data_IF_753919467314
#
_entry.id   IF_753919467314
#
_cell.length_a   1.000
_cell.length_b   1.000
_cell.length_c   1.000
_cell.angle_alpha   90.00
_cell.angle_beta   90.00
_cell.angle_gamma   90.00
#
_symmetry.space_group_name_H-M   'P 1'
#
loop_
_entity.id
_entity.type
_entity.pdbx_description
1 polymer ?
#
# COMPACT_ATOMS: atom_id res chain seq x y z
N UNK A 1 25.65 18.45 4.22
CA UNK A 1 25.74 17.59 4.90
C UNK A 1 25.92 17.94 6.41
N UNK A 2 25.27 17.75 7.46
CA UNK A 2 25.85 18.43 8.77
C UNK A 2 26.81 17.61 9.47
N UNK A 3 27.81 17.65 9.75
CA UNK A 3 29.30 17.34 10.34
C UNK A 3 29.45 18.01 11.85
N UNK A 4 29.65 16.92 12.68
CA UNK A 4 30.21 17.53 14.23
C UNK A 4 28.82 17.20 15.77
N UNK A 5 29.16 17.29 16.79
CA UNK A 5 28.62 17.11 17.37
C UNK A 5 27.98 18.72 18.18
N UNK A 6 26.70 18.63 18.92
CA UNK A 6 26.29 19.50 18.96
C UNK A 6 26.57 19.84 20.79
N UNK A 7 26.74 21.10 21.01
CA UNK A 7 26.89 21.08 22.65
C UNK A 7 25.34 20.26 23.56
N UNK A 8 25.57 19.69 24.14
CA UNK A 8 24.09 19.17 25.49
C UNK A 8 23.10 19.82 25.14
N UNK A 9 22.22 19.28 25.00
CA UNK A 9 20.74 20.44 25.01
C UNK A 9 20.60 21.32 24.05
N UNK A 10 21.23 20.79 22.76
CA UNK A 10 21.14 21.49 21.36
C UNK A 10 20.98 20.43 19.87
N UNK A 11 20.54 20.67 18.97
CA UNK A 11 19.88 19.73 18.10
C UNK A 11 19.71 20.76 16.90
N UNK A 12 19.71 19.95 15.72
CA UNK A 12 19.95 20.70 14.29
C UNK A 12 18.28 20.53 14.18
N UNK A 13 17.66 21.56 13.30
CA UNK A 13 16.88 21.76 12.68
C UNK A 13 16.77 22.18 11.26
N UNK A 14 15.39 21.54 10.22
CA UNK A 14 16.24 21.18 8.90
C UNK A 14 14.74 21.68 9.06
N UNK A 15 14.95 22.77 7.69
CA UNK A 15 13.85 23.00 7.08
C UNK A 15 13.25 23.61 5.71
N UNK A 16 12.37 22.70 5.14
CA UNK A 16 12.01 22.23 3.88
C UNK A 16 11.12 23.10 3.32
N UNK A 17 10.92 23.45 2.20
CA UNK A 17 9.42 24.29 1.72
C UNK A 17 9.51 23.78 0.03
N UNK A 18 8.15 22.78 -0.01
CA UNK A 18 8.40 22.61 -1.26
C UNK A 18 6.73 22.89 -2.16
N UNK A 19 6.10 22.65 -3.14
CA UNK A 19 4.87 22.26 -3.84
C UNK A 19 4.70 20.74 -4.24
N UNK A 20 3.97 20.21 -3.60
CA UNK A 20 4.02 18.61 -3.94
C UNK A 20 3.82 18.15 -5.48
N UNK A 21 4.89 17.23 -5.94
CA UNK A 21 4.73 16.85 -6.96
C UNK A 21 3.57 16.48 -7.08
N UNK A 22 2.88 16.21 -8.78
CA UNK A 22 1.32 15.48 -9.12
C UNK A 22 1.68 14.02 -8.62
N UNK A 23 2.66 13.43 -8.93
CA UNK A 23 2.84 11.79 -8.70
C UNK A 23 2.86 11.42 -7.48
N UNK A 24 1.99 10.61 -6.47
CA UNK A 24 2.08 10.35 -5.21
C UNK A 24 2.50 9.71 -4.79
N UNK A 25 4.13 9.02 -5.97
CA UNK A 25 4.94 8.20 -5.74
C UNK A 25 6.28 8.78 -5.29
N UNK A 26 6.52 10.10 -6.11
CA UNK A 26 7.33 10.68 -5.79
C UNK A 26 7.92 10.88 -4.29
N UNK A 27 9.72 10.91 -3.92
CA UNK A 27 9.99 10.67 -3.11
C UNK A 27 9.54 11.45 -2.10
N UNK A 28 9.70 13.20 -2.46
CA UNK A 28 9.35 13.96 -1.36
C UNK A 28 8.11 13.42 -1.09
N UNK A 29 6.48 13.12 -2.07
CA UNK A 29 5.53 12.89 -1.22
C UNK A 29 5.16 11.41 -0.43
N UNK A 30 6.02 10.52 -0.77
CA UNK A 30 6.12 9.56 0.18
C UNK A 30 7.04 9.95 1.47
N UNK A 31 7.66 11.00 1.44
CA UNK A 31 8.76 11.05 2.78
C UNK A 31 7.62 12.07 3.95
N UNK A 32 7.07 12.88 2.83
CA UNK A 32 6.44 14.03 3.95
C UNK A 32 4.92 14.08 4.12
N UNK A 33 4.21 13.68 2.86
CA UNK A 33 3.02 13.65 2.83
C UNK A 33 1.82 12.19 2.84
N UNK A 34 2.69 11.77 3.96
CA UNK A 34 1.48 9.83 4.59
C UNK A 34 1.35 10.30 6.15
N UNK A 35 0.28 9.27 6.16
CA UNK A 35 -0.25 8.95 7.81
C UNK A 35 1.45 8.07 8.26
N UNK A 36 2.22 8.31 7.64
CA UNK A 36 3.63 7.27 8.69
C UNK A 36 4.79 8.34 8.62
N UNK A 37 4.74 9.47 8.90
CA UNK A 37 5.45 10.41 9.07
C UNK A 37 6.38 9.81 10.66
N UNK A 38 7.99 10.10 10.40
CA UNK A 38 9.22 9.73 11.68
C UNK A 38 8.71 10.79 12.47
N UNK A 39 8.93 9.98 13.71
CA UNK A 39 8.42 10.75 15.31
C UNK A 39 9.46 12.18 15.15
N UNK A 40 9.99 12.70 14.60
CA UNK A 40 10.93 13.70 14.79
C UNK A 40 10.64 14.84 13.88
N UNK A 41 9.90 14.71 13.32
CA UNK A 41 9.40 15.45 12.11
C UNK A 41 7.51 15.87 12.10
N UNK A 42 7.62 17.25 11.60
CA UNK A 42 6.37 18.31 11.95
C UNK A 42 6.31 18.41 10.64
N UNK A 43 4.95 18.23 9.58
CA UNK A 43 4.93 18.67 8.38
C UNK A 43 3.46 19.97 9.01
N UNK A 44 3.77 20.84 7.97
CA UNK A 44 2.92 22.01 8.22
C UNK A 44 2.40 22.66 6.57
N UNK A 45 1.57 22.45 6.52
CA UNK A 45 0.60 22.33 4.89
C UNK A 45 0.13 23.67 5.46
N UNK A 46 0.70 24.81 4.20
CA UNK A 46 -0.14 25.92 3.88
C UNK A 46 -0.78 26.16 2.09
N UNK A 47 -2.16 26.93 2.07
CA UNK A 47 -2.66 27.13 1.28
C UNK A 47 -2.70 28.96 0.88
N UNK A 48 -3.12 29.44 -0.26
CA UNK A 48 -3.41 30.65 0.03
C UNK A 48 -4.65 31.05 0.70
N UNK A 49 -5.41 30.35 1.08
CA UNK A 49 -6.17 30.18 1.68
C UNK A 49 -6.30 31.30 3.49
N UNK A 50 -4.48 30.60 3.60
CA UNK A 50 -4.04 31.03 4.70
C UNK A 50 -3.18 32.23 4.70
N UNK A 51 -3.17 33.12 3.74
CA UNK A 51 -2.37 34.11 3.47
C UNK A 51 -3.75 35.50 3.36
N UNK A 52 -3.98 35.97 4.61
CA UNK A 52 -4.47 37.06 4.54
C UNK A 52 -4.24 38.31 3.81
N UNK A 53 -2.75 38.40 2.94
CA UNK A 53 -2.53 39.44 1.93
C UNK A 53 -2.99 39.46 0.36
N UNK A 54 -3.53 37.67 0.32
CA UNK A 54 -3.94 37.55 -1.07
C UNK A 54 -4.09 38.49 -2.06
N UNK A 55 -4.47 38.04 -3.30
CA UNK A 55 -5.23 39.74 -4.00
C UNK A 55 -6.47 39.09 -4.40
N UNK A 56 -7.33 39.84 -4.72
CA UNK A 56 -8.77 39.37 -5.17
C UNK A 56 -8.82 38.61 -6.99
N UNK A 57 -7.93 39.53 -7.65
CA UNK A 57 -7.20 38.39 -8.85
C UNK A 57 -6.93 37.15 -8.66
N UNK A 58 -6.12 36.97 -7.74
CA UNK A 58 -5.71 35.18 -7.35
C UNK A 58 -7.15 34.26 -7.00
N UNK A 59 -7.52 35.25 -5.83
CA UNK A 59 -8.70 34.52 -5.47
C UNK A 59 -9.77 34.06 -6.83
N UNK A 60 -9.87 35.12 -7.62
CA UNK A 60 -11.14 34.30 -9.00
C UNK A 60 -10.30 33.64 -9.72
N UNK A 61 -8.94 33.57 -10.18
CA UNK A 61 -8.23 32.54 -10.87
C UNK A 61 -8.16 31.63 -9.89
N UNK A 62 -8.30 31.26 -8.90
CA UNK A 62 -8.07 29.84 -8.25
C UNK A 62 -9.68 29.20 -8.82
N UNK A 63 -11.14 30.23 -8.21
CA UNK A 63 -12.39 29.84 -8.01
C UNK A 63 -12.62 29.50 -9.79
N UNK A 64 -12.11 30.35 -10.77
CA UNK A 64 -12.25 29.57 -12.84
C UNK A 64 -11.29 28.18 -12.72
N UNK A 65 -9.88 28.20 -11.61
CA UNK A 65 -9.41 27.18 -11.95
C UNK A 65 -10.10 25.61 -10.96
N UNK A 66 -10.79 25.95 -10.17
CA UNK A 66 -11.80 25.03 -9.09
C UNK A 66 -12.92 24.47 -10.35
N UNK A 67 -13.92 25.38 -10.92
CA UNK A 67 -15.04 25.32 -11.82
C UNK A 67 -14.40 24.72 -13.23
N UNK A 68 -13.41 24.89 -13.55
CA UNK A 68 -12.87 24.03 -15.16
C UNK A 68 -12.26 22.82 -14.33
N UNK A 69 -11.50 22.58 -13.15
CA UNK A 69 -11.09 21.36 -12.88
C UNK A 69 -10.89 21.26 -11.55
N UNK A 70 -11.39 20.30 -10.82
CA UNK A 70 -11.23 20.18 -9.34
C UNK A 70 -9.43 19.81 -9.25
N UNK A 71 -9.41 19.14 -9.98
CA UNK A 71 -7.55 18.34 -10.09
C UNK A 71 -7.24 19.18 -10.22
N UNK A 72 -6.72 20.31 -10.53
CA UNK A 72 -5.97 21.50 -11.25
C UNK A 72 -5.83 22.18 -9.80
N UNK A 73 -7.36 22.46 -9.45
CA UNK A 73 -7.06 22.98 -7.72
C UNK A 73 -6.41 22.81 -6.87
N UNK A 74 -6.83 21.65 -6.88
CA UNK A 74 -6.30 20.40 -5.54
C UNK A 74 -4.55 20.68 -5.73
N UNK A 75 -4.06 20.82 -7.03
CA UNK A 75 -2.69 20.42 -7.15
C UNK A 75 -1.55 22.23 -7.25
N UNK A 76 -2.54 22.60 -7.35
CA UNK A 76 -2.06 23.96 -8.05
C UNK A 76 -1.78 25.44 -7.10
N UNK A 77 -3.64 25.17 -6.45
CA UNK A 77 -3.94 25.95 -5.32
C UNK A 77 -3.94 25.60 -4.13
N UNK A 78 -3.83 24.16 -3.45
CA UNK A 78 -4.44 23.03 -2.40
C UNK A 78 -3.04 22.74 -2.00
N UNK A 79 -1.89 22.54 -2.47
CA UNK A 79 -0.77 21.88 -2.77
C UNK A 79 -0.81 20.57 -2.31
N UNK A 80 -1.85 19.83 -3.20
CA UNK A 80 -2.51 18.26 -2.87
C UNK A 80 -1.71 17.72 -3.91
N UNK A 81 -1.06 16.42 -3.40
CA UNK A 81 -0.32 14.69 -4.65
C UNK A 81 -1.61 14.62 -5.07
N UNK A 82 -1.70 14.79 -6.14
CA UNK A 82 -3.30 14.24 -6.97
C UNK A 82 -2.91 13.31 -7.55
N UNK A 83 -1.95 12.51 -7.81
CA UNK A 83 -1.93 12.15 -8.58
C UNK A 83 -2.40 11.69 -10.20
N UNK A 84 -2.87 10.63 -10.90
CA UNK A 84 -3.73 10.46 -11.65
C UNK A 84 -5.00 10.96 -11.60
N UNK A 85 -5.55 11.57 -10.67
CA UNK A 85 -6.38 11.80 -10.41
C UNK A 85 -7.59 10.92 -9.97
N UNK A 86 -7.11 9.49 -9.83
CA UNK A 86 -8.39 8.48 -9.69
C UNK A 86 -7.16 8.19 -8.18
N UNK A 87 -8.13 7.35 -6.93
CA UNK A 87 -7.88 7.19 -6.06
C UNK A 87 -7.87 5.54 -6.69
N UNK A 88 -6.79 4.75 -6.56
CA UNK A 88 -7.00 2.63 -6.98
C UNK A 88 -8.30 2.73 -5.61
N UNK A 89 -7.97 3.35 -4.28
CA UNK A 89 -8.76 2.19 -3.30
C UNK A 89 -9.23 3.54 -2.66
N UNK A 90 -10.33 4.19 -2.31
CA UNK A 90 -11.09 4.94 -2.16
C UNK A 90 -11.68 4.44 -0.77
N UNK A 91 -11.91 3.17 -0.61
CA UNK A 91 -12.14 2.19 1.02
C UNK A 91 -11.19 2.44 1.84
N UNK A 92 -10.24 2.77 1.57
CA UNK A 92 -8.82 2.42 2.73
C UNK A 92 -9.58 3.21 3.89
N UNK A 93 -9.31 2.56 5.20
CA UNK A 93 -9.40 2.96 6.39
C UNK A 93 -8.40 2.96 7.43
N UNK A 94 -7.51 3.91 7.89
CA UNK A 94 -6.39 3.94 8.37
C UNK A 94 -6.96 4.10 9.92
N UNK A 95 -7.10 2.99 10.85
CA UNK A 95 -7.58 3.10 12.42
C UNK A 95 -6.41 1.96 13.20
N UNK A 96 -6.17 2.54 14.32
CA UNK A 96 -5.93 1.64 15.24
C UNK A 96 -7.00 0.79 15.36
N UNK A 97 -6.28 -1.04 15.20
CA UNK A 97 -6.92 -2.38 15.75
C UNK A 97 -6.96 -3.05 17.63
N UNK A 98 -7.43 -2.71 18.46
CA UNK A 98 -7.41 -2.97 19.54
C UNK A 98 -6.92 -4.55 19.60
N UNK A 99 -5.86 -4.73 20.74
CA UNK A 99 -5.77 -6.07 20.46
C UNK A 99 -6.68 -7.19 20.91
N UNK A 100 -8.18 -6.73 21.69
CA UNK A 100 -8.84 -7.47 22.36
C UNK A 100 -10.23 -7.95 20.60
N UNK A 101 -9.79 -6.72 19.88
CA UNK A 101 -10.38 -7.24 18.17
C UNK A 101 -9.39 -7.64 17.60
N UNK A 102 -8.15 -7.59 17.55
CA UNK A 102 -7.01 -8.75 17.02
C UNK A 102 -7.35 -9.91 17.20
N UNK A 103 -7.08 -10.19 18.41
CA UNK A 103 -7.42 -11.61 18.77
C UNK A 103 -8.56 -12.64 18.69
N UNK A 104 -9.95 -11.41 18.09
CA UNK A 104 -11.05 -12.27 17.82
C UNK A 104 -11.11 -12.68 16.45
N UNK A 105 -10.26 -12.14 15.79
CA UNK A 105 -10.23 -12.74 14.69
C UNK A 105 -10.09 -13.84 13.88
N UNK A 106 -10.58 -14.49 12.88
CA UNK A 106 -10.64 -16.18 12.84
C UNK A 106 -10.24 -16.83 11.32
N UNK A 107 -10.94 -15.66 11.10
CA UNK A 107 -10.78 -16.08 9.02
C UNK A 107 -9.29 -15.16 8.78
N UNK A 108 -8.72 -16.07 8.40
CA UNK A 108 -7.47 -15.66 8.22
C UNK A 108 -7.02 -15.89 6.68
N UNK A 109 -5.92 -14.87 5.81
CA UNK A 109 -5.71 -15.07 5.10
C UNK A 109 -4.17 -14.71 4.71
N UNK A 110 -3.59 -15.47 3.64
CA UNK A 110 -2.07 -15.22 3.19
C UNK A 110 -1.24 -14.88 2.50
N UNK A 111 -0.68 -14.26 2.22
CA UNK A 111 -0.09 -13.84 0.61
C UNK A 111 1.42 -13.70 0.90
N UNK A 112 1.94 -14.31 -0.35
CA UNK A 112 3.31 -13.78 -0.24
C UNK A 112 4.14 -13.74 -1.64
N UNK A 113 4.19 -12.13 -2.08
CA UNK A 113 5.20 -11.58 -3.00
C UNK A 113 6.75 -11.59 -3.08
N UNK A 114 7.08 -12.46 -3.67
CA UNK A 114 8.80 -12.91 -3.93
C UNK A 114 9.65 -11.79 -4.48
N UNK A 115 11.22 -11.24 -3.60
CA UNK A 115 10.89 -10.42 -4.14
C UNK A 115 12.84 -10.68 -3.01
N UNK A 116 14.18 -10.16 -3.90
CA UNK A 116 15.01 -10.18 -2.88
C UNK A 116 16.11 -9.57 -2.93
N UNK A 117 16.77 -9.03 -4.33
CA UNK A 117 17.88 -8.07 -4.49
C UNK A 117 17.93 -6.33 -4.39
N UNK A 118 16.84 -5.84 -5.41
CA UNK A 118 15.87 -4.53 -5.50
C UNK A 118 14.53 -4.59 -4.73
N UNK A 119 14.23 -5.42 -5.24
CA UNK A 119 12.53 -5.82 -4.98
C UNK A 119 12.28 -6.37 -3.62
N UNK A 120 11.62 -5.80 -2.47
CA UNK A 120 11.11 -6.50 -0.81
C UNK A 120 10.65 -7.74 -1.38
N UNK A 121 10.66 -8.69 -0.72
CA UNK A 121 9.95 -9.81 -0.45
C UNK A 121 8.62 -9.14 0.88
N UNK A 122 7.63 -9.33 0.49
CA UNK A 122 6.24 -9.37 1.14
C UNK A 122 5.58 -10.09 1.41
N UNK A 123 5.57 -10.53 2.74
CA UNK A 123 4.62 -11.73 3.63
C UNK A 123 3.61 -10.50 4.19
N UNK A 124 2.09 -11.04 3.75
CA UNK A 124 0.85 -10.39 4.58
C UNK A 124 0.07 -10.98 5.06
N UNK A 125 -0.34 -10.99 6.20
CA UNK A 125 -1.58 -11.48 7.10
C UNK A 125 -3.10 -10.37 6.98
N UNK A 126 -4.25 -11.10 6.69
CA UNK A 126 -5.58 -10.55 6.62
C UNK A 126 -6.36 -11.49 7.89
N UNK A 127 -7.25 -10.38 8.28
CA UNK A 127 -8.31 -11.67 8.80
C UNK A 127 -9.75 -10.79 7.24
N UNK A 128 -10.17 -11.60 6.94
CA UNK A 128 -11.76 -11.45 6.30
C UNK A 128 -12.99 -11.58 7.05
N UNK A 129 -13.86 -10.23 6.88
CA UNK A 129 -15.02 -10.02 7.33
C UNK A 129 -15.81 -10.49 6.17
N UNK A 130 -15.84 -11.60 5.62
CA UNK A 130 -17.10 -12.01 4.81
C UNK A 130 -18.20 -11.41 4.35
N UNK A 131 -18.88 -11.33 5.48
CA UNK A 131 -20.69 -10.74 5.48
C UNK A 131 -20.52 -9.30 5.39
N UNK A 132 -19.32 -8.41 6.08
CA UNK A 132 -19.13 -7.04 5.80
C UNK A 132 -18.44 -7.00 4.66
N UNK A 133 -17.74 -7.39 4.07
CA UNK A 133 -17.10 -7.30 2.90
C UNK A 133 -15.33 -6.26 3.61
N UNK A 134 -14.88 -6.95 4.85
CA UNK A 134 -14.25 -5.94 5.26
C UNK A 134 -12.79 -6.74 5.60
N UNK A 135 -11.87 -5.98 5.05
CA UNK A 135 -10.20 -7.04 5.33
C UNK A 135 -9.85 -6.27 6.56
N UNK A 136 -8.88 -6.65 7.26
CA UNK A 136 -7.64 -5.93 8.25
C UNK A 136 -6.71 -6.76 8.45
N UNK A 137 -5.40 -5.26 7.68
CA UNK A 137 -4.63 -6.27 8.04
C UNK A 137 -3.87 -6.05 9.28
N UNK A 138 -3.09 -7.63 9.54
CA UNK A 138 -2.70 -7.67 10.88
C UNK A 138 -1.29 -7.93 10.72
N UNK A 139 -0.70 -8.32 9.82
CA UNK A 139 0.76 -8.34 10.56
C UNK A 139 1.27 -8.89 9.07
N UNK A 140 2.72 -8.28 8.67
CA UNK A 140 3.30 -8.37 7.93
C UNK A 140 4.89 -8.67 8.26
N UNK A 141 5.34 -9.50 6.88
CA UNK A 141 6.70 -9.40 6.93
C UNK A 141 7.33 -8.74 5.61
N UNK A 142 8.63 -7.80 5.56
CA UNK A 142 9.04 -6.62 4.34
C UNK A 142 9.91 -6.58 4.86
N UNK A 143 10.67 -6.39 3.13
CA UNK A 143 12.29 -6.37 3.27
C UNK A 143 12.87 -6.83 1.89
N UNK A 144 14.20 -5.89 1.76
CA UNK A 144 14.98 -6.77 0.42
C UNK A 144 15.62 -7.62 1.04
N UNK A 145 16.42 -8.60 0.42
CA UNK A 145 17.40 -9.06 0.78
C UNK A 145 17.07 -10.24 1.97
N UNK A 146 15.53 -10.60 1.97
CA UNK A 146 15.10 -11.49 3.01
C UNK A 146 15.50 -13.29 2.63
N UNK A 147 15.81 -13.67 3.12
CA UNK A 147 16.08 -15.40 2.38
C UNK A 147 14.53 -16.06 2.85
N UNK A 148 14.21 -16.94 1.66
CA UNK A 148 13.17 -17.69 1.61
C UNK A 148 13.50 -18.90 3.27
N UNK A 149 14.21 -18.95 3.69
CA UNK A 149 14.58 -19.68 4.91
C UNK A 149 14.95 -18.47 5.94
N UNK A 150 14.91 -17.35 5.97
CA UNK A 150 14.32 -16.10 6.91
C UNK A 150 13.16 -16.06 7.12
N UNK A 151 12.46 -15.89 5.93
CA UNK A 151 10.86 -15.78 5.64
C UNK A 151 10.35 -17.15 6.60
N UNK A 152 10.36 -18.86 6.09
CA UNK A 152 10.13 -19.17 7.33
C UNK A 152 10.48 -19.62 8.45
N UNK A 153 11.57 -19.37 9.02
CA UNK A 153 12.46 -18.70 10.41
C UNK A 153 10.91 -17.84 10.67
N UNK A 154 10.80 -16.75 10.65
CA UNK A 154 9.85 -15.72 10.66
C UNK A 154 8.17 -16.44 11.06
N UNK A 155 7.79 -17.08 9.68
CA UNK A 155 6.30 -17.78 9.90
C UNK A 155 6.13 -19.06 11.23
N UNK A 156 7.67 -19.71 11.23
CA UNK A 156 7.11 -20.58 12.26
C UNK A 156 6.93 -20.35 13.82
N UNK A 157 8.12 -18.91 13.82
CA UNK A 157 8.20 -18.40 15.66
C UNK A 157 6.75 -17.69 15.66
N UNK A 158 6.10 -17.19 14.47
CA UNK A 158 4.63 -16.72 14.56
C UNK A 158 3.49 -17.28 14.75
N UNK A 159 3.88 -18.74 14.12
CA UNK A 159 2.49 -19.84 14.61
C UNK A 159 1.94 -19.59 13.49
N UNK A 160 2.16 -19.18 12.21
CA UNK A 160 2.09 -18.81 11.03
C UNK A 160 1.65 -20.01 10.08
N UNK A 161 2.37 -20.84 10.15
CA UNK A 161 2.54 -22.17 9.37
C UNK A 161 1.63 -23.04 9.16
N UNK A 162 0.89 -22.75 10.23
CA UNK A 162 -1.01 -23.43 10.34
C UNK A 162 -1.70 -23.03 9.27
N UNK A 163 -1.92 -21.89 8.80
CA UNK A 163 -2.59 -21.25 7.79
C UNK A 163 -2.12 -21.57 6.57
N UNK A 164 -3.06 -21.36 5.63
CA UNK A 164 -2.78 -21.86 3.79
C UNK A 164 -2.28 -19.98 3.38
N UNK A 165 -0.87 -20.32 2.77
CA UNK A 165 -0.44 -18.77 2.29
C UNK A 165 -0.16 -19.16 0.73
N UNK A 166 -0.40 -17.95 -0.25
CA UNK A 166 -0.73 -17.90 -1.33
C UNK A 166 0.63 -16.97 -1.84
N UNK A 167 1.31 -17.84 -3.09
CA UNK A 167 2.81 -17.18 -3.42
C UNK A 167 2.12 -16.67 -4.93
N UNK A 168 3.45 -15.87 -5.50
CA UNK A 168 3.65 -15.77 -6.75
C UNK A 168 3.86 -16.89 -7.12
N UNK A 169 3.49 -17.04 -8.29
CA UNK A 169 3.59 -18.63 -9.20
C UNK A 169 4.91 -18.43 -10.04
N UNK A 170 4.87 -17.42 -10.06
CA UNK A 170 6.40 -17.20 -10.48
C UNK A 170 7.63 -17.26 -10.39
N UNK A 171 7.38 -17.70 -8.80
CA UNK A 171 8.86 -18.65 -8.50
C UNK A 171 8.87 -19.74 -7.56
N UNK A 172 8.25 -20.76 -8.26
CA UNK A 172 8.54 -22.17 -7.95
C UNK A 172 8.86 -22.59 -7.05
N UNK A 173 10.41 -22.38 -7.04
CA UNK A 173 11.53 -22.92 -6.73
C UNK A 173 11.88 -22.14 -5.15
N UNK A 174 11.19 -21.15 -5.25
CA UNK A 174 11.01 -20.68 -4.26
C UNK A 174 9.74 -20.79 -2.97
N UNK A 175 8.62 -21.71 -3.43
CA UNK A 175 7.54 -22.61 -3.07
C UNK A 175 8.08 -23.82 -2.65
N UNK A 176 9.11 -24.64 -3.34
CA UNK A 176 9.22 -25.51 -3.25
C UNK A 176 10.38 -25.89 -2.26
N UNK A 177 10.99 -24.64 -1.88
CA UNK A 177 11.99 -24.51 -0.82
C UNK A 177 11.80 -24.52 0.55
N UNK A 178 10.62 -23.25 0.31
CA UNK A 178 9.67 -23.33 1.60
C UNK A 178 9.11 -24.93 1.92
N UNK A 179 7.95 -25.07 1.15
CA UNK A 179 7.66 -26.29 1.29
C UNK A 179 8.70 -27.47 1.97
N UNK A 180 9.65 -27.96 1.21
CA UNK A 180 10.71 -28.95 1.21
C UNK A 180 11.82 -29.01 2.16
N UNK A 181 12.57 -27.89 1.96
CA UNK A 181 13.89 -27.37 2.61
C UNK A 181 13.14 -26.95 4.53
N UNK A 182 12.34 -26.13 4.23
CA UNK A 182 12.08 -25.58 5.48
C UNK A 182 10.84 -25.79 5.90
N UNK A 183 10.29 -26.66 5.73
CA UNK A 183 9.13 -27.18 6.19
C UNK A 183 7.52 -25.92 6.71
N UNK A 184 7.32 -25.39 5.37
CA UNK A 184 6.44 -24.84 5.51
C UNK A 184 5.08 -25.55 4.55
N UNK A 185 4.85 -26.46 4.91
CA UNK A 185 3.95 -27.04 3.95
C UNK A 185 2.22 -26.89 3.08
N UNK A 186 2.09 -25.58 3.93
CA UNK A 186 0.97 -25.16 3.88
C UNK A 186 1.13 -23.91 2.23
N UNK A 187 1.81 -23.54 1.46
CA UNK A 187 2.78 -22.81 0.68
C UNK A 187 2.09 -23.48 -0.74
N UNK A 188 1.47 -22.45 -1.63
CA UNK A 188 1.06 -22.78 -2.47
C UNK A 188 1.24 -21.73 -3.79
N UNK A 189 1.18 -22.11 -5.11
CA UNK A 189 1.49 -21.03 -6.07
C UNK A 189 -0.02 -20.57 -6.59
N UNK A 190 0.37 -19.47 -6.68
CA UNK A 190 -1.31 -18.76 -7.28
C UNK A 190 -1.70 -19.21 -8.62
N UNK A 191 -3.03 -19.44 -8.57
CA UNK A 191 -3.23 -19.51 -10.25
C UNK A 191 -3.74 -18.40 -10.72
N UNK A 192 -2.26 -18.18 -11.54
CA UNK A 192 -2.52 -16.88 -12.52
C UNK A 192 -3.61 -16.98 -13.86
N UNK A 193 -4.65 -16.02 -14.20
CA UNK A 193 -4.98 -16.22 -15.49
C UNK A 193 -4.98 -14.71 -16.02
N UNK A 194 -5.55 -14.61 -17.24
CA UNK A 194 -5.45 -13.31 -17.86
C UNK A 194 -6.20 -12.71 -17.32
N UNK A 195 -5.57 -11.22 -16.91
CA UNK A 195 -6.02 -9.84 -16.74
C UNK A 195 -6.15 -10.09 -14.97
N UNK A 196 -5.97 -11.44 -13.89
CA UNK A 196 -6.06 -11.70 -12.58
C UNK A 196 -5.45 -10.64 -12.06
N UNK A 197 -4.46 -9.49 -12.92
CA UNK A 197 -4.20 -8.41 -11.65
C UNK A 197 -5.10 -7.70 -11.31
N UNK A 198 -5.80 -6.85 -12.38
CA UNK A 198 -6.75 -5.82 -12.67
C UNK A 198 -7.93 -6.16 -11.92
N UNK A 199 -8.36 -7.73 -12.31
CA UNK A 199 -9.77 -8.23 -11.84
C UNK A 199 -9.41 -8.50 -10.09
N UNK A 200 -7.92 -8.45 -9.68
CA UNK A 200 -7.96 -8.61 -7.73
C UNK A 200 -7.68 -6.84 -7.80
N UNK A 201 -7.15 -6.17 -8.69
CA UNK A 201 -7.36 -4.83 -7.58
C UNK A 201 -8.63 -4.09 -8.00
N UNK A 202 -9.48 -4.38 -8.72
CA UNK A 202 -10.97 -4.14 -8.93
C UNK A 202 -11.88 -5.10 -7.42
N UNK A 203 -11.27 -6.39 -7.61
CA UNK A 203 -12.09 -6.61 -6.14
C UNK A 203 -11.63 -6.22 -4.96
N UNK A 204 -10.71 -5.58 -5.04
CA UNK A 204 -10.06 -4.64 -3.54
C UNK A 204 -10.72 -3.45 -3.68
N UNK A 205 -10.96 -2.88 -4.48
CA UNK A 205 -11.43 -1.41 -4.66
C UNK A 205 -13.38 -1.90 -4.61
N UNK A 206 -14.09 -2.80 -4.50
CA UNK A 206 -15.01 -3.25 -4.46
C UNK A 206 -15.24 -3.86 -2.80
N UNK A 207 -14.40 -4.19 -2.17
CA UNK A 207 -14.89 -4.07 -0.63
C UNK A 207 -15.65 -2.74 0.03
N UNK A 208 -15.66 -2.92 1.25
CA UNK A 208 -16.60 -1.93 1.85
C UNK A 208 -15.44 -1.32 2.16
N UNK A 209 -14.05 -2.33 2.85
CA UNK A 209 -13.64 -1.29 3.59
C UNK A 209 -12.12 -1.93 3.92
N UNK A 210 -10.88 -1.54 3.44
CA UNK A 210 -9.61 -2.17 3.69
C UNK A 210 -8.83 -0.89 5.02
N UNK A 211 -8.83 -2.07 6.18
CA UNK A 211 -9.03 -1.29 7.06
C UNK A 211 -7.46 -1.81 7.44
N UNK A 212 -6.44 -0.78 7.75
CA UNK A 212 -5.29 -0.98 7.99
C UNK A 212 -4.61 0.17 9.39
N UNK A 213 -4.17 -0.69 10.65
CA UNK A 213 -3.63 -0.08 11.33
C UNK A 213 -1.64 0.31 11.05
N UNK A 214 -1.24 0.92 11.12
CA UNK A 214 -0.24 1.81 10.18
C UNK A 214 1.03 1.58 11.27
N UNK A 215 0.66 1.08 12.74
CA UNK A 215 2.05 0.88 13.68
C UNK A 215 2.19 -0.11 13.56
N UNK A 216 1.07 -1.55 13.23
CA UNK A 216 1.26 -2.86 13.33
C UNK A 216 1.64 -3.42 11.44
N UNK A 217 1.45 -2.41 10.71
CA UNK A 217 1.33 -3.02 9.43
C UNK A 217 2.34 -1.66 8.19
N UNK A 218 3.13 -1.15 8.58
CA UNK A 218 3.69 -0.04 8.53
C UNK A 218 3.59 0.13 6.81
N UNK A 219 4.45 -0.97 5.88
CA UNK A 219 4.42 -1.09 4.44
C UNK A 219 3.28 -1.65 3.48
N UNK A 220 2.46 -2.27 4.30
CA UNK A 220 0.46 -2.36 3.41
C UNK A 220 0.42 -0.99 3.51
N UNK A 221 0.48 -0.15 4.95
CA UNK A 221 -0.16 1.49 4.88
C UNK A 221 0.34 1.93 3.79
N UNK A 222 1.88 1.98 3.73
CA UNK A 222 2.36 3.05 3.00
C UNK A 222 2.18 2.51 1.43
N UNK A 223 1.82 0.83 1.44
CA UNK A 223 2.12 1.00 0.03
C UNK A 223 0.59 0.99 -0.82
N UNK A 224 -0.62 0.97 -0.28
CA UNK A 224 -1.60 1.34 0.00
C UNK A 224 -2.13 2.88 -0.48
N UNK A 225 -1.65 3.42 0.76
CA UNK A 225 -1.71 5.18 0.55
C UNK A 225 -0.99 5.44 -0.28
N UNK A 226 -0.04 4.82 -1.22
CA UNK A 226 1.04 5.85 -2.37
C UNK A 226 0.27 5.36 -3.27
N UNK A 227 -0.69 4.35 -3.13
CA UNK A 227 -0.92 3.40 -4.71
C UNK A 227 -1.16 4.35 -6.09
N UNK A 228 -1.37 4.20 -7.29
CA UNK A 228 -1.68 5.36 -8.15
C UNK A 228 -2.16 4.16 -9.63
N UNK A 229 -3.10 5.00 -10.30
CA UNK A 229 -3.02 3.84 -11.58
C UNK A 229 -1.49 4.58 -12.70
N UNK A 230 -1.56 3.89 -13.28
CA UNK A 230 -0.79 4.19 -14.28
C UNK A 230 -1.42 5.31 -15.54
N UNK A 231 -0.45 5.42 -15.98
CA UNK A 231 -1.15 6.60 -16.82
C UNK A 231 -0.42 6.41 -18.25
N UNK A 232 -1.10 6.91 -19.29
CA UNK A 232 -0.51 6.44 -20.85
C UNK A 232 0.30 8.25 -21.18
N UNK A 233 0.80 8.31 -22.33
CA UNK A 233 1.80 9.47 -22.74
C UNK A 233 0.91 10.34 -22.64
N UNK A 234 -0.30 10.78 -22.52
CA UNK A 234 -0.96 12.42 -22.44
C UNK A 234 -1.51 12.06 -21.02
N UNK A 235 -0.87 11.33 -20.03
CA UNK A 235 -1.13 11.61 -18.31
C UNK A 235 -2.37 11.00 -18.23
N UNK A 236 -3.14 10.55 -18.71
CA UNK A 236 -4.63 9.60 -18.83
C UNK A 236 -4.57 8.29 -17.85
N UNK A 237 -5.18 7.96 -17.35
CA UNK A 237 -4.98 7.03 -15.65
C UNK A 237 -5.76 5.73 -16.37
N UNK A 238 -4.83 5.08 -16.87
CA UNK A 238 -5.07 3.30 -17.02
C UNK A 238 -6.18 2.27 -16.08
N UNK A 239 -6.77 1.22 -16.63
CA UNK A 239 -7.25 0.29 -16.07
C UNK A 239 -6.59 -0.47 -14.58
N UNK A 240 -5.11 -0.13 -14.60
CA UNK A 240 -4.16 -0.78 -14.00
C UNK A 240 -3.31 -0.07 -13.04
N UNK A 241 -2.73 -0.70 -11.88
CA UNK A 241 -1.82 0.36 -11.17
C UNK A 241 -0.76 0.69 -11.54
N UNK A 242 0.03 1.27 -11.44
CA UNK A 242 1.50 1.79 -11.49
C UNK A 242 2.11 0.66 -10.80
N UNK A 243 2.85 -0.11 -11.57
CA UNK A 243 4.23 -1.27 -11.20
C UNK A 243 5.24 -0.92 -9.97
N UNK A 244 5.20 -0.38 -9.17
CA UNK A 244 6.23 0.35 -8.21
C UNK A 244 5.30 0.78 -6.91
N UNK A 245 6.26 -0.11 -6.05
CA UNK A 245 6.05 -0.18 -4.52
C UNK A 245 4.74 -1.16 -4.25
N UNK A 246 4.36 -1.99 -4.99
CA UNK A 246 3.05 -3.15 -5.06
C UNK A 246 3.02 -4.16 -4.28
N UNK A 247 4.14 -4.38 -3.90
CA UNK A 247 4.56 -5.87 -3.19
C UNK A 247 3.34 -6.25 -2.21
N UNK A 248 3.14 -5.12 -1.27
CA UNK A 248 2.18 -5.85 -0.03
C UNK A 248 0.91 -6.01 -1.12
N UNK A 249 0.36 -5.19 -2.21
CA UNK A 249 -0.78 -5.17 -2.69
C UNK A 249 -0.98 -6.47 -3.21
N UNK A 250 0.14 -6.91 -4.32
CA UNK A 250 0.36 -8.03 -4.87
C UNK A 250 0.43 -8.89 -3.97
N UNK A 251 1.09 -9.24 -3.05
CA UNK A 251 0.92 -10.42 -2.07
C UNK A 251 -0.50 -9.96 -1.43
N UNK A 252 -1.20 -9.04 -0.72
CA UNK A 252 -2.79 -8.65 -0.48
C UNK A 252 -3.77 -9.89 -1.73
N UNK A 253 -3.03 -9.76 -3.01
CA UNK A 253 -4.09 -9.94 -4.56
C UNK A 253 -4.20 -11.51 -4.18
N UNK A 254 -2.66 -12.29 -3.84
CA UNK A 254 -2.68 -13.60 -3.80
C UNK A 254 -3.38 -14.49 -2.62
N UNK A 255 -2.95 -13.43 -1.19
CA UNK A 255 -4.15 -13.87 -0.28
C UNK A 255 -5.59 -14.24 -0.23
N UNK A 256 -6.11 -13.53 -1.65
CA UNK A 256 -7.34 -13.34 -1.20
C UNK A 256 -7.54 -14.37 -2.87
N UNK A 257 -7.05 -15.01 -3.55
CA UNK A 257 -7.18 -15.37 -5.10
C UNK A 257 -8.39 -16.27 -4.81
N UNK A 258 -8.50 -17.39 -3.92
CA UNK A 258 -9.83 -18.19 -3.28
C UNK A 258 -11.07 -17.35 -2.99
N UNK A 259 -11.13 -16.37 -2.65
CA UNK A 259 -12.32 -15.31 -2.13
C UNK A 259 -12.75 -14.56 -3.51
N UNK A 260 -11.78 -14.03 -4.44
CA UNK A 260 -12.26 -13.83 -4.97
C UNK A 260 -12.99 -14.43 -6.63
N UNK A 261 -12.88 -16.15 -6.58
CA UNK A 261 -13.42 -16.69 -7.43
C UNK A 261 -15.00 -16.71 -6.86
N UNK A 262 -15.79 -16.18 -8.03
CA UNK A 262 -17.16 -16.44 -7.80
C UNK A 262 -17.56 -18.45 -8.09
N UNK A 263 -18.31 -18.67 -7.31
CA UNK A 263 -18.89 -20.12 -7.09
C UNK A 263 -19.66 -20.14 -8.50
N UNK A 264 -19.48 -20.55 -9.41
CA UNK A 264 -20.05 -21.34 -10.88
C UNK A 264 -19.68 -20.73 -12.02
N UNK A 265 -18.76 -19.69 -12.05
CA UNK A 265 -17.77 -19.71 -13.67
C UNK A 265 -16.40 -20.71 -13.58
N UNK A 266 -16.99 -22.07 -14.57
CA UNK A 266 -16.29 -22.97 -14.71
C UNK A 266 -15.20 -22.50 -15.62
N UNK A 267 -14.03 -22.55 -15.76
CA UNK A 267 -13.32 -21.85 -16.78
C UNK A 267 -13.05 -22.76 -18.22
N UNK A 268 -14.05 -22.88 -18.98
CA UNK A 268 -13.57 -23.98 -19.89
C UNK A 268 -12.17 -23.60 -20.64
N UNK A 269 -11.25 -23.75 -20.16
CA UNK A 269 -9.87 -23.44 -20.67
C UNK A 269 -9.33 -24.74 -20.41
N UNK A 270 -9.40 -25.93 -21.43
CA UNK A 270 -8.76 -27.04 -21.53
C UNK A 270 -8.38 -26.66 -22.99
#
# INVERSE_FOLDING_TARGET
IVRGELPDGLFYKFFYSYNPPKRKQAWVNKKYNTALLPANTFVHHSTYLDNPWISQAFIEEAKATKERSQRAYDWEYMGLAVGSGVSPFENLVFRTISDDLFNSFDNIRQGVDFGYANDPLAFVRWHYDKKKRRIYAMDEHYGVKISNRALAEWIKRKQYNTTDAIADSAEPKSIDELIYEHGIPRVRGAKKGPDSREYGERWLDDLYEIIIDPKRTPNIAREFESADYAVDRDGNPKSKLEEVNDHTIDATRYAFEDDMRQPGISSSWD
#
